data_IF_457640621298
#
_entry.id   IF_457640621298
#
_cell.length_a   1.000
_cell.length_b   1.000
_cell.length_c   1.000
_cell.angle_alpha   90.00
_cell.angle_beta   90.00
_cell.angle_gamma   90.00
#
_symmetry.space_group_name_H-M   'P 1'
#
loop_
_entity.id
_entity.type
_entity.pdbx_description
1 polymer ?
#
# COMPACT_ATOMS: atom_id res chain seq x y z
N UNK A 1 9.46 14.79 15.38
CA UNK A 1 8.43 14.16 14.37
C UNK A 1 9.77 14.29 12.82
N UNK A 2 10.24 12.93 12.81
CA UNK A 2 11.06 12.57 11.22
C UNK A 2 9.30 12.73 10.54
N UNK A 3 9.16 13.87 9.86
CA UNK A 3 8.24 13.58 8.98
C UNK A 3 8.54 12.94 7.71
N UNK A 4 8.32 12.01 6.88
CA UNK A 4 8.52 11.23 5.50
C UNK A 4 9.15 12.09 4.38
N UNK A 5 9.69 12.76 4.14
CA UNK A 5 10.06 13.51 3.43
C UNK A 5 8.91 13.96 2.33
N UNK A 6 7.97 15.05 2.01
CA UNK A 6 7.22 15.45 0.98
C UNK A 6 7.78 15.01 -0.06
N UNK A 7 8.38 14.00 -0.67
CA UNK A 7 9.03 13.92 -2.09
C UNK A 7 8.00 14.28 -3.05
N UNK A 8 6.70 14.65 -3.31
CA UNK A 8 6.04 15.27 -4.09
C UNK A 8 6.00 16.40 -3.98
N UNK A 9 5.79 17.64 -2.84
CA UNK A 9 5.87 19.16 -2.54
C UNK A 9 7.25 19.69 -2.52
N UNK A 10 8.11 19.03 -2.16
CA UNK A 10 9.63 19.69 -2.47
C UNK A 10 9.85 19.71 -4.35
N UNK A 11 9.20 19.26 -4.86
CA UNK A 11 9.27 20.03 -6.17
C UNK A 11 9.05 21.13 -6.41
N UNK A 12 9.55 22.17 -7.13
CA UNK A 12 9.75 23.32 -7.39
C UNK A 12 8.23 23.70 -7.95
N UNK A 13 7.81 25.08 -7.63
CA UNK A 13 6.36 25.66 -7.99
C UNK A 13 6.09 25.32 -9.80
N UNK A 14 7.29 25.16 -10.58
CA UNK A 14 7.28 25.28 -11.88
C UNK A 14 7.32 23.71 -12.46
N UNK A 15 7.16 22.51 -11.54
CA UNK A 15 6.99 21.25 -11.59
C UNK A 15 5.43 20.65 -11.19
N UNK A 16 4.86 21.62 -10.81
CA UNK A 16 3.45 20.83 -10.83
C UNK A 16 3.02 20.82 -11.72
N UNK A 17 3.01 21.79 -12.79
CA UNK A 17 1.77 22.29 -13.64
C UNK A 17 1.91 21.30 -15.16
N UNK A 18 3.56 21.14 -15.36
CA UNK A 18 3.62 20.70 -16.86
C UNK A 18 4.49 19.90 -17.24
N UNK A 19 5.13 18.33 -17.85
CA UNK A 19 5.87 17.69 -17.86
C UNK A 19 6.71 18.47 -18.64
N UNK A 20 8.15 17.43 -18.49
CA UNK A 20 9.08 16.81 -19.42
C UNK A 20 10.83 17.55 -18.70
N UNK A 21 11.58 17.29 -18.25
CA UNK A 21 13.08 17.15 -17.57
C UNK A 21 13.72 16.52 -16.73
N UNK A 22 14.83 16.38 -16.41
CA UNK A 22 15.90 15.85 -15.71
C UNK A 22 15.72 16.61 -14.14
N UNK A 23 16.00 15.63 -12.87
CA UNK A 23 16.54 16.03 -11.88
C UNK A 23 17.85 15.60 -12.08
N UNK A 24 18.94 16.25 -12.61
CA UNK A 24 19.84 16.11 -12.64
C UNK A 24 20.87 15.60 -11.43
N UNK A 25 20.59 16.06 -10.16
CA UNK A 25 21.34 15.30 -8.91
C UNK A 25 20.62 14.23 -8.97
N UNK A 26 19.62 13.17 -9.11
CA UNK A 26 19.44 11.87 -8.89
C UNK A 26 19.51 11.61 -10.63
N UNK A 27 19.34 11.95 -11.57
CA UNK A 27 19.81 11.53 -12.76
C UNK A 27 18.18 10.84 -13.01
N UNK A 28 17.27 11.49 -12.94
CA UNK A 28 15.80 11.11 -12.57
C UNK A 28 14.77 11.71 -13.39
N UNK A 29 14.16 12.36 -14.27
CA UNK A 29 13.25 12.66 -14.79
C UNK A 29 12.03 13.55 -14.03
N UNK A 30 11.77 14.18 -13.97
CA UNK A 30 10.88 15.40 -13.30
C UNK A 30 9.19 15.27 -13.23
N UNK A 31 8.84 14.59 -14.57
CA UNK A 31 7.74 13.64 -14.29
C UNK A 31 7.24 12.21 -14.70
N UNK A 32 7.88 11.64 -13.75
CA UNK A 32 7.72 10.56 -14.08
C UNK A 32 6.35 9.40 -14.16
N UNK A 33 6.06 9.65 -15.41
CA UNK A 33 4.80 9.13 -15.92
C UNK A 33 4.80 7.54 -15.69
N UNK A 34 4.04 6.84 -15.01
CA UNK A 34 4.24 5.48 -14.77
C UNK A 34 4.71 4.59 -15.90
N UNK A 35 4.84 4.86 -17.45
CA UNK A 35 5.69 4.34 -17.77
C UNK A 35 6.65 4.18 -17.78
N UNK A 36 7.43 5.41 -17.65
CA UNK A 36 8.54 5.93 -17.17
C UNK A 36 9.27 5.68 -16.07
N UNK A 37 8.47 4.91 -15.52
CA UNK A 37 8.67 4.65 -13.88
C UNK A 37 8.63 3.18 -13.84
N UNK A 38 8.08 2.58 -14.39
CA UNK A 38 8.82 0.87 -15.31
C UNK A 38 9.66 0.71 -15.94
N UNK A 39 10.43 1.69 -16.40
CA UNK A 39 11.49 1.29 -17.47
C UNK A 39 12.12 1.50 -16.83
N UNK A 40 12.18 2.66 -16.03
CA UNK A 40 13.34 3.08 -14.80
C UNK A 40 13.60 1.95 -13.70
N UNK A 41 12.56 1.66 -13.23
CA UNK A 41 12.79 -0.04 -12.79
C UNK A 41 13.25 -0.60 -13.25
N UNK A 42 13.10 -0.89 -14.57
CA UNK A 42 13.57 -2.17 -15.35
C UNK A 42 15.42 -1.83 -16.08
N UNK A 43 14.84 -0.59 -16.02
CA UNK A 43 16.35 -0.13 -15.69
C UNK A 43 17.88 -0.40 -14.90
N UNK A 44 17.28 -0.16 -13.75
CA UNK A 44 17.53 0.26 -12.34
C UNK A 44 17.70 -1.34 -11.98
N UNK A 45 16.69 -2.11 -12.07
CA UNK A 45 16.75 -3.40 -11.16
C UNK A 45 16.97 -4.81 -12.14
N UNK A 46 17.01 -4.42 -13.46
CA UNK A 46 17.42 -5.14 -14.19
C UNK A 46 16.83 -6.68 -13.85
N UNK A 47 17.07 -7.88 -14.36
CA UNK A 47 16.92 -9.17 -13.80
C UNK A 47 16.56 -9.85 -12.24
N UNK A 48 16.44 -8.80 -11.28
CA UNK A 48 15.95 -8.45 -9.90
C UNK A 48 14.62 -8.36 -10.09
N UNK A 49 13.82 -7.53 -11.10
CA UNK A 49 12.32 -7.43 -11.24
C UNK A 49 11.97 -8.09 -12.93
N UNK A 50 10.61 -8.55 -12.35
CA UNK A 50 9.99 -8.67 -13.88
C UNK A 50 8.64 -8.30 -13.83
N UNK A 51 8.55 -7.97 -15.01
CA UNK A 51 6.70 -7.09 -15.30
C UNK A 51 5.77 -8.54 -16.21
N UNK A 52 4.76 -7.94 -15.59
CA UNK A 52 3.50 -9.38 -16.18
C UNK A 52 2.62 -8.44 -17.02
N UNK A 53 2.44 -7.95 -17.98
CA UNK A 53 1.32 -7.50 -18.53
C UNK A 53 -0.71 -8.12 -18.19
N UNK A 54 -0.19 -9.44 -18.45
CA UNK A 54 -1.17 -9.99 -17.97
C UNK A 54 -0.76 -11.09 -16.64
N UNK A 55 -1.76 -10.98 -15.74
CA UNK A 55 -1.05 -11.46 -14.25
C UNK A 55 -0.93 -12.69 -14.28
N UNK A 56 -0.08 -13.72 -14.01
CA UNK A 56 0.11 -15.03 -13.64
C UNK A 56 -0.62 -15.35 -12.89
N UNK A 57 -0.90 -16.98 -12.64
CA UNK A 57 -1.49 -17.71 -11.37
C UNK A 57 -0.45 -17.58 -10.50
N UNK A 58 -0.76 -17.24 -8.96
CA UNK A 58 0.29 -17.38 -7.67
C UNK A 58 1.15 -18.62 -7.65
N UNK A 59 0.89 -19.78 -8.47
CA UNK A 59 1.61 -21.10 -8.90
C UNK A 59 2.44 -20.60 -9.64
N UNK A 60 2.68 -19.76 -10.50
CA UNK A 60 3.98 -19.68 -11.55
C UNK A 60 4.04 -17.88 -11.65
N UNK A 61 3.87 -17.47 -10.51
CA UNK A 61 4.83 -16.20 -10.48
C UNK A 61 6.41 -15.89 -10.15
N UNK A 62 6.89 -17.53 -8.88
CA UNK A 62 8.31 -17.07 -8.55
C UNK A 62 8.72 -17.78 -8.85
N UNK A 63 10.47 -17.26 -9.27
CA UNK A 63 11.34 -17.60 -10.35
C UNK A 63 12.67 -17.91 -9.02
N UNK A 64 12.68 -18.07 -7.94
CA UNK A 64 13.53 -17.88 -7.07
C UNK A 64 13.34 -19.67 -6.66
N UNK A 65 14.04 -20.39 -6.46
CA UNK A 65 14.11 -21.79 -6.11
C UNK A 65 13.35 -21.83 -4.71
N UNK A 66 12.51 -22.49 -4.35
CA UNK A 66 11.62 -22.71 -2.67
C UNK A 66 12.56 -23.05 -1.81
N UNK A 67 13.41 -23.82 -1.86
CA UNK A 67 14.56 -24.23 -1.10
C UNK A 67 15.74 -23.24 -0.97
N UNK A 68 15.78 -21.90 -1.55
CA UNK A 68 16.71 -20.91 -1.45
C UNK A 68 16.33 -19.98 -0.11
N UNK A 69 14.65 -20.40 0.37
CA UNK A 69 14.57 -19.59 1.72
C UNK A 69 13.82 -18.27 1.25
N UNK A 70 14.43 -17.78 -0.01
CA UNK A 70 14.43 -16.02 0.19
C UNK A 70 12.76 -15.98 -0.23
N UNK A 71 12.08 -14.76 0.12
CA UNK A 71 10.83 -14.05 -0.15
C UNK A 71 10.83 -13.67 -1.23
N UNK A 72 9.80 -13.74 -2.11
CA UNK A 72 9.60 -12.75 -3.17
C UNK A 72 8.75 -11.40 -3.17
N UNK A 73 8.90 -10.13 -3.64
CA UNK A 73 7.94 -9.35 -3.28
C UNK A 73 6.89 -9.37 -4.88
N UNK A 74 5.73 -9.42 -4.82
CA UNK A 74 4.56 -9.36 -5.85
C UNK A 74 3.91 -7.67 -5.67
N UNK A 75 3.94 -6.74 -6.77
CA UNK A 75 3.00 -5.91 -6.38
C UNK A 75 2.23 -5.68 -7.84
N UNK A 76 0.70 -5.37 -7.35
CA UNK A 76 -0.46 -5.40 -8.10
C UNK A 76 -0.46 -4.37 -8.35
N UNK A 77 -0.57 -3.49 -9.64
CA UNK A 77 -0.69 -1.95 -9.63
C UNK A 77 -1.88 -1.87 -10.44
N UNK A 78 -2.24 -0.78 -10.64
CA UNK A 78 -3.64 -0.97 -11.98
C UNK A 78 -4.83 -1.82 -11.78
N UNK A 79 -5.26 -2.65 -11.21
CA UNK A 79 -6.04 -3.54 -11.47
C UNK A 79 -7.06 -3.52 -9.93
N UNK A 80 -7.68 -2.46 -9.56
CA UNK A 80 -8.26 -1.84 -8.66
C UNK A 80 -9.69 -2.34 -9.16
N UNK A 81 -10.07 -1.73 -9.96
CA UNK A 81 -11.75 -1.73 -11.16
C UNK A 81 -11.17 -3.41 -11.52
N UNK A 82 -10.67 -4.46 -11.93
CA UNK A 82 -10.82 -5.50 -12.43
C UNK A 82 -11.47 -6.61 -11.53
N UNK A 83 -12.65 -6.58 -11.26
CA UNK A 83 -13.08 -7.77 -10.04
C UNK A 83 -13.09 -9.09 -10.33
N UNK A 84 -13.03 -9.70 -11.82
CA UNK A 84 -12.60 -10.98 -12.15
C UNK A 84 -11.90 -11.09 -11.63
N UNK A 85 -10.70 -10.35 -11.58
CA UNK A 85 -8.86 -10.78 -11.00
C UNK A 85 -9.09 -10.52 -9.88
N UNK A 86 -9.30 -9.92 -9.37
CA UNK A 86 -9.23 -9.22 -8.00
C UNK A 86 -10.14 -10.81 -7.50
N UNK A 87 -10.94 -11.41 -7.78
CA UNK A 87 -11.60 -12.96 -7.21
C UNK A 87 -10.51 -13.94 -7.43
N UNK A 88 -10.40 -14.23 -8.70
CA UNK A 88 -9.91 -15.50 -9.28
C UNK A 88 -8.70 -15.73 -9.52
N UNK A 89 -7.83 -14.14 -9.47
CA UNK A 89 -6.34 -14.38 -9.30
C UNK A 89 -6.14 -13.99 -8.18
N UNK A 90 -6.02 -12.28 -7.95
CA UNK A 90 -5.30 -11.60 -6.91
C UNK A 90 -5.93 -12.51 -5.48
N UNK A 91 -7.17 -12.63 -4.95
CA UNK A 91 -7.14 -13.19 -4.18
C UNK A 91 -6.42 -14.50 -3.16
N UNK A 92 -5.70 -15.30 -4.44
CA UNK A 92 -4.87 -16.04 -4.69
C UNK A 92 -3.63 -16.05 -3.98
N UNK A 93 -3.43 -14.72 -4.06
CA UNK A 93 -1.86 -14.35 -4.02
C UNK A 93 -2.07 -13.90 -2.11
N UNK A 94 -3.41 -13.90 -1.51
CA UNK A 94 -3.51 -13.17 0.06
C UNK A 94 -3.50 -14.33 0.56
N UNK A 95 -4.24 -15.59 0.03
CA UNK A 95 -4.44 -16.94 0.82
C UNK A 95 -3.74 -17.88 0.98
N UNK A 96 -3.30 -17.29 -0.42
CA UNK A 96 -1.88 -19.06 -0.53
C UNK A 96 -0.60 -18.47 -0.93
N UNK A 97 -0.39 -16.93 -1.31
CA UNK A 97 1.17 -16.68 -1.70
C UNK A 97 2.28 -17.04 -0.58
N UNK A 98 1.71 -17.06 1.12
CA UNK A 98 2.75 -17.36 2.18
C UNK A 98 3.35 -18.67 1.76
N UNK A 99 2.78 -19.61 1.24
CA UNK A 99 3.20 -21.04 0.94
C UNK A 99 4.46 -21.16 -0.33
N UNK A 100 4.14 -19.92 -1.03
CA UNK A 100 5.32 -20.16 -1.91
C UNK A 100 6.04 -18.96 -1.48
N UNK A 101 6.53 -18.23 -0.32
CA UNK A 101 7.16 -17.38 -0.21
C UNK A 101 7.01 -15.74 -0.62
N UNK A 102 5.55 -15.24 -0.72
CA UNK A 102 5.41 -14.40 -1.72
C UNK A 102 4.65 -13.83 -0.29
N UNK A 103 5.36 -12.36 -0.59
CA UNK A 103 4.47 -11.67 -0.03
C UNK A 103 3.71 -10.27 -0.97
N UNK A 104 2.89 -9.70 -0.88
CA UNK A 104 2.18 -9.27 -1.72
C UNK A 104 1.65 -7.88 -1.00
N UNK A 105 1.62 -6.79 -2.36
CA UNK A 105 1.07 -5.54 -2.35
C UNK A 105 0.23 -5.56 -3.59
N UNK A 106 -0.97 -4.56 -3.12
CA UNK A 106 -1.99 -4.73 -3.60
C UNK A 106 -2.32 -3.01 -3.86
N UNK A 107 -2.24 -2.54 -4.50
CA UNK A 107 -2.35 -0.66 -4.77
C UNK A 107 -4.17 -0.87 -5.43
N UNK A 108 -4.38 -0.04 -4.04
CA UNK A 108 -6.00 0.43 -4.34
C UNK A 108 -6.53 1.54 -4.44
N UNK A 109 -7.64 1.76 -5.16
CA UNK A 109 -8.51 3.03 -5.10
C UNK A 109 -9.19 3.10 -3.85
N UNK A 110 -10.09 1.94 -3.62
CA UNK A 110 -10.93 1.73 -2.77
C UNK A 110 -10.81 0.88 -1.92
N UNK A 111 -10.72 0.90 -0.76
CA UNK A 111 -10.74 -0.03 0.35
C UNK A 111 -12.17 -1.26 0.00
N UNK A 112 -13.07 -0.63 0.10
CA UNK A 112 -14.51 -0.75 -0.15
C UNK A 112 -14.35 -1.72 -1.34
N UNK A 113 -14.18 -1.01 -1.91
CA UNK A 113 -14.19 -1.78 -3.50
C UNK A 113 -13.41 -3.05 -3.65
N UNK A 114 -12.01 -3.25 -3.37
CA UNK A 114 -11.64 -4.02 -3.40
C UNK A 114 -12.15 -5.55 -3.14
N UNK A 115 -11.65 -6.76 -3.93
CA UNK A 115 -12.32 -8.00 -3.26
C UNK A 115 -12.27 -8.62 -1.51
N UNK A 116 -13.11 -8.55 -1.16
CA UNK A 116 -13.41 -9.23 0.08
C UNK A 116 -11.87 -10.22 0.31
N UNK A 117 -11.93 -11.59 -0.32
CA UNK A 117 -10.97 -12.45 0.23
C UNK A 117 -9.45 -11.52 0.12
N UNK A 118 -9.16 -10.60 -0.20
CA UNK A 118 -7.86 -10.14 -0.14
C UNK A 118 -7.75 -8.89 0.83
N UNK A 119 -8.69 -8.11 1.06
CA UNK A 119 -8.77 -7.35 2.16
C UNK A 119 -9.13 -7.92 3.51
N UNK A 120 -9.83 -9.49 3.97
CA UNK A 120 -9.95 -10.31 5.34
C UNK A 120 -8.20 -10.76 5.21
N UNK A 121 -7.73 -10.94 4.40
CA UNK A 121 -6.45 -12.00 4.35
C UNK A 121 -5.00 -10.85 4.14
N UNK A 122 -5.17 -9.31 4.24
CA UNK A 122 -3.92 -8.78 4.07
C UNK A 122 -4.11 -8.03 5.89
N UNK A 123 -2.78 -8.45 6.25
CA UNK A 123 -2.30 -8.25 7.83
C UNK A 123 -1.81 -6.29 7.81
N UNK A 124 -1.60 -5.61 6.71
CA UNK A 124 -1.64 -4.12 6.70
C UNK A 124 -2.36 -3.82 5.58
N UNK A 125 -2.48 -2.59 6.07
CA UNK A 125 -3.23 -1.31 5.11
C UNK A 125 -2.44 -0.23 5.37
N UNK A 126 -1.92 0.60 4.30
CA UNK A 126 -1.99 1.81 3.84
C UNK A 126 -2.37 2.58 3.46
N UNK A 127 -2.94 3.63 4.23
CA UNK A 127 -3.93 4.49 3.64
C UNK A 127 -3.74 5.61 3.72
N UNK A 128 -3.24 6.40 2.27
CA UNK A 128 -2.49 7.73 2.03
C UNK A 128 -3.79 8.24 1.41
N UNK A 129 -5.07 8.23 1.58
CA UNK A 129 -5.99 8.81 0.84
C UNK A 129 -7.29 8.00 0.91
N UNK A 130 -8.16 8.44 2.10
CA UNK A 130 -9.49 7.21 1.86
C UNK A 130 -10.28 8.63 0.96
N UNK A 131 -11.36 7.94 0.06
CA UNK A 131 -11.99 8.43 -0.55
C UNK A 131 -13.47 8.79 -0.10
N UNK A 132 -13.55 7.77 0.98
CA UNK A 132 -14.89 8.01 1.47
C UNK A 132 -14.65 7.69 3.18
N UNK A 133 -16.05 8.36 3.87
CA UNK A 133 -15.32 7.59 5.39
C UNK A 133 -15.80 6.45 5.76
N UNK A 134 -16.63 5.63 4.51
CA UNK A 134 -17.15 4.39 4.63
C UNK A 134 -16.00 3.41 4.43
N UNK A 135 -14.67 3.72 3.60
CA UNK A 135 -13.81 2.88 3.51
C UNK A 135 -12.54 3.11 5.07
N UNK A 136 -13.04 4.17 5.62
CA UNK A 136 -12.31 3.95 7.02
C UNK A 136 -12.86 3.57 8.32
N UNK A 137 -14.70 3.31 7.66
CA UNK A 137 -15.39 2.53 8.80
C UNK A 137 -15.10 1.05 8.43
N UNK A 138 -14.92 0.32 7.28
CA UNK A 138 -14.88 -0.79 6.89
C UNK A 138 -13.40 -1.42 7.05
N UNK A 139 -12.43 -0.76 6.89
CA UNK A 139 -11.21 -0.83 8.10
C UNK A 139 -11.54 -1.43 8.77
N UNK A 140 -11.89 -0.44 10.30
CA UNK A 140 -11.62 -0.76 11.59
C UNK A 140 -12.66 -2.32 12.06
N UNK A 141 -13.95 -2.26 10.99
CA UNK A 141 -14.48 -3.74 11.17
C UNK A 141 -13.96 -4.62 10.43
N UNK A 142 -12.86 -4.61 9.79
CA UNK A 142 -11.93 -5.56 9.60
C UNK A 142 -10.79 -6.04 10.71
N UNK A 143 -10.19 -5.25 10.66
CA UNK A 143 -9.11 -5.44 11.61
C UNK A 143 -9.04 -5.53 13.31
N UNK A 144 -10.60 -5.02 13.49
CA UNK A 144 -11.03 -5.08 15.34
C UNK A 144 -9.79 -4.52 15.81
N UNK A 145 -9.28 -3.18 15.85
CA UNK A 145 -8.11 -2.60 16.73
C UNK A 145 -8.56 -2.32 17.84
N UNK A 146 -8.15 -3.10 18.98
CA UNK A 146 -8.87 -2.31 20.21
C UNK A 146 -8.45 -0.78 20.63
N UNK A 147 -9.14 -0.63 21.03
CA UNK A 147 -9.72 1.04 21.45
C UNK A 147 -9.72 2.20 19.97
N UNK A 148 -9.77 1.23 18.70
CA UNK A 148 -10.18 2.10 17.84
C UNK A 148 -11.21 1.64 17.39
N UNK A 149 -12.23 3.58 17.07
CA UNK A 149 -13.81 3.25 16.69
C UNK A 149 -13.74 3.83 14.92
N UNK A 150 -14.80 3.32 14.44
CA UNK A 150 -15.40 4.54 13.36
C UNK A 150 -15.00 5.74 14.01
N UNK A 151 -15.24 6.45 14.81
CA UNK A 151 -14.94 7.98 14.96
C UNK A 151 -13.57 8.37 15.17
N UNK A 152 -12.88 7.61 15.81
CA UNK A 152 -11.68 8.17 16.13
C UNK A 152 -11.00 7.16 15.26
N UNK A 153 -11.22 6.66 14.15
CA UNK A 153 -10.22 6.24 12.82
C UNK A 153 -10.15 7.32 12.21
N UNK A 154 -11.33 8.42 12.14
CA UNK A 154 -11.46 9.49 11.06
C UNK A 154 -10.20 10.51 11.77
N UNK A 155 -10.70 10.34 13.31
CA UNK A 155 -8.82 11.56 13.97
C UNK A 155 -7.81 11.22 13.40
N UNK A 156 -7.66 10.04 13.85
CA UNK A 156 -6.24 9.40 13.31
C UNK A 156 -5.83 9.18 11.82
N UNK A 157 -6.64 9.16 11.14
CA UNK A 157 -6.64 9.19 9.63
C UNK A 157 -6.37 10.74 9.33
N UNK A 158 -7.00 11.95 9.41
CA UNK A 158 -6.72 13.29 9.34
C UNK A 158 -5.26 13.37 10.41
N UNK A 159 -5.11 13.24 10.99
CA UNK A 159 -3.83 13.70 12.13
C UNK A 159 -2.54 13.00 11.31
N UNK A 160 -2.66 11.74 10.96
CA UNK A 160 -1.89 10.93 10.02
C UNK A 160 -1.54 11.64 9.00
N UNK A 161 -2.48 11.86 8.13
CA UNK A 161 -2.41 12.25 6.50
C UNK A 161 -2.50 13.85 6.53
N UNK A 162 -2.49 14.27 7.43
CA UNK A 162 -2.50 16.03 7.45
C UNK A 162 -1.25 16.70 6.01
N UNK A 163 -0.59 15.64 5.70
CA UNK A 163 0.57 16.17 5.08
C UNK A 163 0.74 15.31 3.70
N UNK A 164 0.93 15.80 2.73
CA UNK A 164 0.98 14.65 1.40
C UNK A 164 2.22 14.07 1.40
N UNK A 165 2.11 12.79 1.44
CA UNK A 165 2.54 11.78 1.30
C UNK A 165 3.17 10.54 2.62
N UNK A 166 2.50 11.32 3.53
CA UNK A 166 2.03 10.39 4.90
C UNK A 166 1.13 9.57 4.72
N UNK A 167 0.83 8.60 5.82
CA UNK A 167 -0.33 7.30 5.93
C UNK A 167 -0.52 7.50 6.86
N UNK A 168 -2.05 6.91 7.46
CA UNK A 168 -2.26 6.17 8.46
C UNK A 168 -1.96 4.73 7.86
N UNK A 169 -1.46 4.15 8.93
CA UNK A 169 -0.65 2.40 8.73
C UNK A 169 -1.52 1.91 10.05
N UNK A 170 -2.10 0.66 8.98
CA UNK A 170 -2.81 -0.21 9.96
C UNK A 170 -2.01 -1.66 9.93
N UNK A 171 -1.59 -1.99 11.46
CA UNK A 171 -0.99 -3.22 11.67
C UNK A 171 -1.31 -4.34 11.93
N UNK A 172 -2.54 -4.94 11.83
CA UNK A 172 -3.09 -5.86 12.28
C UNK A 172 -2.48 -7.23 13.30
N UNK A 173 -1.26 -7.10 13.03
CA UNK A 173 -0.37 -7.92 13.60
C UNK A 173 -0.22 -7.77 15.15
N UNK A 174 0.09 -6.32 15.22
CA UNK A 174 0.69 -5.92 16.53
C UNK A 174 -1.05 -5.10 17.27
N UNK A 175 -2.19 -5.35 16.33
CA UNK A 175 -3.32 -4.52 16.82
C UNK A 175 -3.15 -3.71 17.17
N UNK A 176 -2.29 -2.40 16.13
CA UNK A 176 -2.56 -0.93 16.61
C UNK A 176 -2.35 0.08 15.15
N UNK A 177 -2.37 1.27 15.43
CA UNK A 177 -2.39 1.84 14.10
C UNK A 177 -1.03 2.35 14.08
N UNK A 178 -0.47 2.86 13.62
CA UNK A 178 0.79 4.34 13.46
C UNK A 178 0.42 4.86 12.20
N UNK A 179 1.61 5.93 12.68
CA UNK A 179 1.88 6.89 11.69
C UNK A 179 3.31 6.56 11.16
N UNK A 180 2.85 6.34 9.45
CA UNK A 180 3.40 5.70 8.75
C UNK A 180 3.94 4.44 9.23
N UNK A 181 5.23 3.79 9.08
CA UNK A 181 5.53 2.48 9.18
C UNK A 181 6.23 2.48 10.36
N UNK A 182 7.17 3.44 11.04
CA UNK A 182 7.36 3.56 13.09
C UNK A 182 6.59 3.74 13.77
N UNK A 183 5.84 4.84 13.81
CA UNK A 183 5.55 5.64 15.35
C UNK A 183 4.23 4.78 15.63
N UNK A 184 3.95 4.03 16.52
CA UNK A 184 3.00 3.77 16.98
C UNK A 184 1.47 4.73 17.70
N UNK A 185 0.61 4.79 17.47
CA UNK A 185 -0.46 5.89 18.04
C UNK A 185 -0.92 4.97 19.49
N UNK A 186 -0.21 5.76 20.38
CA UNK A 186 -1.38 5.65 21.17
C UNK A 186 -2.58 5.82 21.62
N UNK A 187 -3.24 5.08 21.49
CA UNK A 187 -4.96 4.98 21.81
C UNK A 187 -5.27 5.17 22.78
N UNK A 188 -5.81 6.56 23.45
CA UNK A 188 -6.71 6.70 24.61
C UNK A 188 -7.97 5.56 24.29
N UNK A 189 -7.82 4.52 25.45
CA UNK A 189 -9.04 3.78 25.88
C UNK A 189 -9.74 4.70 26.78
N UNK A 190 -10.80 5.66 26.38
CA UNK A 190 -11.74 5.98 27.96
C UNK A 190 -11.81 4.84 28.39
N UNK A 191 -12.00 4.47 29.91
CA UNK A 191 -12.13 3.87 30.47
C UNK A 191 -13.58 4.23 30.54
N UNK A 192 -14.25 3.30 30.34
CA UNK A 192 -16.30 3.43 31.23
C UNK A 192 -16.11 3.91 32.00
N UNK A 193 -15.89 4.58 32.92
CA UNK A 193 -16.57 5.37 34.13
C UNK A 193 -17.91 4.86 34.05
N UNK A 194 -18.50 4.05 34.38
CA UNK A 194 -19.96 3.76 35.16
C UNK A 194 -19.94 2.72 36.41
#
# INVERSE_FOLDING_TARGET
MSEIPNYGASLPKQYRGSSVGDIKELGIKKLFRMIELYDYLRDKLEGFITFYDNPPPVDHVRRTPMNSGKPELVIIDDYSNDKLLQKNVFSHFFTRGRHHKLSTIFLSHSYFATDKMIRLNSEYVAILKANSKRDLQMVVKNFNIPGVTETTIVTYYNKATANKGQMLFIDSVHGVLRYNFNKVIKVSCESDEE
#
